data_IF_927060933546
#
_entry.id   IF_927060933546
#
_cell.length_a   1.000
_cell.length_b   1.000
_cell.length_c   1.000
_cell.angle_alpha   90.00
_cell.angle_beta   90.00
_cell.angle_gamma   90.00
#
_symmetry.space_group_name_H-M   'P 1'
#
loop_
_entity.id
_entity.type
_entity.pdbx_description
1 polymer ?
#
# COMPACT_ATOMS: atom_id res chain seq x y z
N UNK A 1 6.92 6.75 -21.45
CA UNK A 1 7.25 5.57 -22.80
C UNK A 1 6.41 5.13 -23.48
N UNK A 2 6.35 3.89 -22.40
CA UNK A 2 5.30 2.62 -23.05
C UNK A 2 4.27 2.73 -23.59
N UNK A 3 3.16 3.91 -22.90
CA UNK A 3 1.99 4.04 -23.35
C UNK A 3 1.91 5.45 -24.38
N UNK A 4 2.85 5.65 -24.54
CA UNK A 4 3.03 7.27 -25.65
C UNK A 4 3.46 8.16 -24.33
N UNK A 5 3.25 9.90 -24.72
CA UNK A 5 3.65 10.76 -23.77
C UNK A 5 2.34 11.73 -23.44
N UNK A 6 1.15 11.06 -24.06
CA UNK A 6 -0.26 11.30 -23.84
C UNK A 6 -0.92 9.88 -23.29
N UNK A 7 -0.84 8.75 -23.68
CA UNK A 7 -1.39 7.71 -22.75
C UNK A 7 -0.39 7.00 -21.74
N UNK A 8 0.67 7.96 -21.53
CA UNK A 8 0.72 7.75 -20.00
C UNK A 8 0.12 8.20 -18.82
N UNK A 9 -1.16 8.91 -19.47
CA UNK A 9 -1.92 9.39 -18.39
C UNK A 9 -3.11 8.25 -17.81
N UNK A 10 -2.96 7.41 -18.68
CA UNK A 10 -3.82 5.83 -18.25
C UNK A 10 -3.28 5.11 -17.02
N UNK A 11 -1.88 4.78 -17.09
CA UNK A 11 -1.20 4.24 -15.55
C UNK A 11 -1.23 5.23 -14.79
N UNK A 12 -0.99 6.54 -14.82
CA UNK A 12 -0.69 7.70 -13.90
C UNK A 12 -2.58 7.68 -13.21
N UNK A 13 -3.86 7.80 -14.08
CA UNK A 13 -4.85 8.18 -13.14
C UNK A 13 -5.01 6.54 -12.61
N UNK A 14 -4.82 5.51 -13.24
CA UNK A 14 -5.30 4.04 -12.39
C UNK A 14 -4.16 4.01 -11.03
N UNK A 15 -3.35 4.24 -11.00
CA UNK A 15 -2.37 4.01 -9.81
C UNK A 15 -2.73 5.25 -8.78
N UNK A 16 -2.73 6.58 -9.24
CA UNK A 16 -3.63 7.90 -8.88
C UNK A 16 -4.30 7.22 -7.93
N UNK A 17 -6.11 6.95 -8.15
CA UNK A 17 -6.81 6.11 -8.12
C UNK A 17 -6.56 4.91 -6.99
N UNK A 18 -5.91 3.86 -7.44
CA UNK A 18 -5.24 3.13 -6.38
C UNK A 18 -5.02 3.70 -5.15
N UNK A 19 -4.18 4.59 -5.12
CA UNK A 19 -3.02 5.40 -4.19
C UNK A 19 -4.23 6.00 -3.17
N UNK A 20 -4.87 6.16 -3.86
CA UNK A 20 -6.40 7.11 -2.90
C UNK A 20 -7.29 6.26 -2.05
N UNK A 21 -7.36 5.00 -2.62
CA UNK A 21 -8.49 4.20 -1.78
C UNK A 21 -7.09 3.74 -0.31
N UNK A 22 -6.34 2.98 -0.98
CA UNK A 22 -4.94 2.86 0.22
C UNK A 22 -4.72 3.90 1.14
N UNK A 23 -4.45 5.16 0.86
CA UNK A 23 -4.15 6.28 1.42
C UNK A 23 -5.48 6.69 2.08
N UNK A 24 -6.78 6.61 2.28
CA UNK A 24 -7.76 6.42 2.91
C UNK A 24 -8.10 5.33 3.82
N UNK A 25 -7.36 4.23 3.34
CA UNK A 25 -7.45 3.08 4.55
C UNK A 25 -6.94 3.33 5.45
N UNK A 26 -4.84 3.43 5.18
CA UNK A 26 -4.04 3.84 6.15
C UNK A 26 -4.93 4.91 6.83
N UNK A 27 -5.10 5.65 6.27
CA UNK A 27 -5.56 6.68 7.47
C UNK A 27 -6.68 6.77 8.35
N UNK A 28 -7.02 5.77 7.60
CA UNK A 28 -8.68 5.10 8.62
C UNK A 28 -7.72 4.26 9.63
N UNK A 29 -6.96 3.26 9.50
CA UNK A 29 -5.93 2.49 10.01
C UNK A 29 -5.75 3.42 11.38
N UNK A 30 -4.69 4.95 11.01
CA UNK A 30 -3.78 5.78 11.91
C UNK A 30 -5.01 5.83 12.82
N UNK A 31 -6.64 6.47 12.45
CA UNK A 31 -7.35 6.74 13.71
C UNK A 31 -7.79 5.88 14.51
N UNK A 32 -8.11 4.43 14.58
CA UNK A 32 -7.72 3.55 15.69
C UNK A 32 -6.66 3.94 17.18
N UNK A 33 -5.95 4.71 16.56
CA UNK A 33 -4.62 4.41 17.90
C UNK A 33 -5.12 6.15 18.49
N UNK A 34 -5.69 7.12 17.30
CA UNK A 34 -6.54 8.01 18.09
C UNK A 34 -7.81 7.91 18.79
N UNK A 35 -8.66 6.93 18.50
CA UNK A 35 -9.62 6.55 19.28
C UNK A 35 -9.42 5.85 20.54
N UNK A 36 -8.54 5.17 20.64
CA UNK A 36 -7.81 4.50 22.11
C UNK A 36 -8.10 5.20 22.79
N UNK A 37 -6.78 6.31 22.80
CA UNK A 37 -6.12 7.32 23.40
C UNK A 37 -7.58 8.61 23.72
N UNK A 38 -8.14 9.10 22.73
CA UNK A 38 -9.44 9.76 23.29
C UNK A 38 -10.31 8.73 24.30
N UNK A 39 -10.79 7.32 24.14
CA UNK A 39 -11.60 7.00 25.16
C UNK A 39 -10.74 6.62 26.35
N UNK A 40 -9.39 6.20 26.32
CA UNK A 40 -8.46 6.54 27.39
C UNK A 40 -8.56 7.41 28.42
N UNK A 41 -8.77 8.53 28.08
CA UNK A 41 -8.68 9.67 28.99
C UNK A 41 -9.79 10.53 28.72
N UNK A 42 -11.05 10.00 27.90
CA UNK A 42 -12.24 10.30 28.08
C UNK A 42 -13.29 9.38 27.79
N UNK A 43 -13.79 8.12 28.94
CA UNK A 43 -14.08 7.22 28.94
C UNK A 43 -15.66 7.18 28.42
N UNK A 44 -16.15 8.85 28.84
CA UNK A 44 -17.40 9.40 28.82
C UNK A 44 -18.12 9.47 27.04
N UNK A 45 -16.44 9.16 26.23
CA UNK A 45 -17.06 8.96 24.69
C UNK A 45 -17.32 8.08 24.75
N UNK A 46 -17.66 7.42 25.01
CA UNK A 46 -17.80 5.79 24.24
C UNK A 46 -19.06 6.05 23.59
N UNK A 47 -19.94 6.35 23.76
CA UNK A 47 -21.73 6.58 23.48
C UNK A 47 -21.49 7.76 21.64
N UNK A 48 -20.21 8.22 21.15
CA UNK A 48 -20.13 8.60 19.98
C UNK A 48 -19.21 7.67 19.53
N UNK A 49 -18.25 6.65 20.19
CA UNK A 49 -17.62 5.82 19.11
C UNK A 49 -18.50 4.47 19.08
N UNK A 50 -20.00 4.39 19.04
CA UNK A 50 -20.97 3.92 18.73
C UNK A 50 -21.44 4.06 17.52
N UNK A 51 -21.37 3.19 16.77
CA UNK A 51 -22.23 3.76 15.17
C UNK A 51 -23.52 3.50 14.89
N UNK A 52 -23.98 2.86 15.70
CA UNK A 52 -25.44 2.70 15.93
C UNK A 52 -25.74 3.72 16.50
N UNK A 53 -25.24 4.59 17.44
CA UNK A 53 -25.81 5.57 18.41
C UNK A 53 -25.61 7.22 17.76
N UNK A 54 -24.48 6.98 16.99
CA UNK A 54 -23.88 8.46 16.87
C UNK A 54 -23.21 7.99 15.48
N UNK A 55 -23.48 7.66 14.20
CA UNK A 55 -22.93 7.20 13.29
C UNK A 55 -23.51 8.28 12.15
N UNK A 56 -22.48 8.48 10.94
CA UNK A 56 -22.85 8.69 9.55
C UNK A 56 -22.17 8.19 8.31
N UNK A 57 -22.40 7.97 7.61
CA UNK A 57 -21.99 7.00 6.68
C UNK A 57 -21.02 5.74 6.79
N UNK A 58 -21.51 5.08 7.77
CA UNK A 58 -21.04 4.18 8.35
C UNK A 58 -19.53 3.99 9.33
N UNK A 59 -19.43 4.77 10.01
CA UNK A 59 -18.51 5.03 10.86
C UNK A 59 -18.85 5.87 11.85
N UNK A 60 -18.64 5.84 13.45
CA UNK A 60 -19.52 6.90 14.62
C UNK A 60 -18.66 8.36 14.56
N UNK A 61 -19.14 9.39 15.10
CA UNK A 61 -19.12 10.64 15.45
C UNK A 61 -17.24 10.29 15.87
N UNK A 62 -17.24 9.89 16.86
CA UNK A 62 -15.65 9.48 17.17
C UNK A 62 -14.50 9.20 16.37
N UNK A 63 -15.07 8.27 15.66
CA UNK A 63 -14.13 7.56 14.32
C UNK A 63 -14.42 8.55 13.00
N UNK A 64 -15.15 9.33 13.02
CA UNK A 64 -14.69 10.68 11.76
C UNK A 64 -14.11 11.65 12.19
N UNK A 65 -14.37 12.23 13.32
CA UNK A 65 -13.44 13.14 13.90
C UNK A 65 -11.76 12.54 13.59
N UNK A 66 -11.56 11.26 14.59
CA UNK A 66 -10.50 10.96 14.80
C UNK A 66 -9.57 10.57 13.43
N UNK A 67 -10.49 10.41 12.00
CA UNK A 67 -10.22 10.27 10.58
C UNK A 67 -10.05 11.45 9.98
N UNK A 68 -10.83 12.74 10.53
CA UNK A 68 -10.11 13.89 10.56
C UNK A 68 -8.87 14.73 10.79
N UNK A 69 -8.56 14.37 12.01
CA UNK A 69 -7.39 14.68 12.72
C UNK A 69 -5.97 14.25 12.08
N UNK A 70 -6.46 12.81 11.87
CA UNK A 70 -5.01 12.17 11.17
C UNK A 70 -4.94 12.83 9.58
N UNK A 71 -6.52 12.80 9.20
CA UNK A 71 -6.12 13.61 7.81
C UNK A 71 -5.65 14.84 7.50
N UNK A 72 -6.24 15.64 8.49
CA UNK A 72 -5.50 17.26 8.38
C UNK A 72 -4.01 16.84 8.89
N UNK A 73 -3.55 16.31 9.78
CA UNK A 73 -2.29 15.81 10.27
C UNK A 73 -1.39 15.48 9.04
N UNK A 74 -1.37 14.44 8.13
CA UNK A 74 -1.16 14.11 7.13
C UNK A 74 -0.94 15.21 5.81
N UNK A 75 -1.95 15.23 5.96
CA UNK A 75 -1.54 16.81 4.80
C UNK A 75 -0.81 17.95 5.45
N UNK A 76 -0.73 18.88 6.50
CA UNK A 76 -0.06 19.42 6.96
C UNK A 76 1.64 18.88 6.51
N UNK A 77 1.81 17.63 7.12
CA UNK A 77 3.08 17.41 6.79
C UNK A 77 3.65 17.02 5.46
N UNK A 78 2.53 16.69 4.99
CA UNK A 78 2.69 16.35 3.14
C UNK A 78 3.06 18.15 2.36
N UNK A 79 2.63 19.41 3.07
CA UNK A 79 2.74 20.48 2.67
C UNK A 79 3.53 21.20 2.76
N UNK A 80 4.47 20.76 3.77
CA UNK A 80 6.16 20.90 4.41
C UNK A 80 6.70 20.03 3.12
N UNK A 81 6.40 19.40 1.82
CA UNK A 81 7.23 18.73 1.18
C UNK A 81 8.16 17.27 1.57
N UNK A 82 9.34 17.34 0.16
CA UNK A 82 9.89 16.07 0.18
C UNK A 82 10.73 15.68 1.46
N UNK A 83 11.76 16.52 1.86
CA UNK A 83 12.50 17.03 2.82
C UNK A 83 11.68 16.90 4.36
N UNK A 84 10.75 17.69 4.51
CA UNK A 84 10.05 17.38 5.93
C UNK A 84 9.70 15.84 6.04
N UNK A 85 9.20 15.61 5.00
CA UNK A 85 8.62 13.65 5.01
C UNK A 85 9.58 12.90 4.80
N UNK A 86 10.87 13.30 4.80
CA UNK A 86 11.68 12.56 4.85
C UNK A 86 12.21 12.50 6.13
N UNK A 87 12.45 13.60 6.63
CA UNK A 87 13.29 13.77 7.95
C UNK A 87 12.09 13.08 9.37
N UNK A 88 10.98 13.22 8.52
CA UNK A 88 9.85 12.98 9.84
C UNK A 88 9.93 11.12 10.00
N UNK A 89 10.13 10.73 8.76
CA UNK A 89 10.21 8.97 8.96
C UNK A 89 11.85 8.54 9.62
N UNK A 90 12.37 9.47 9.33
CA UNK A 90 13.76 8.89 9.58
C UNK A 90 13.73 9.19 11.47
N UNK A 91 13.36 9.62 11.78
CA UNK A 91 13.03 9.86 13.39
C UNK A 91 11.49 8.69 13.48
N UNK A 92 10.57 8.70 12.75
CA UNK A 92 9.27 7.84 13.04
C UNK A 92 9.88 6.06 13.29
N UNK A 93 10.48 6.19 11.66
CA UNK A 93 10.86 4.83 11.79
C UNK A 93 11.56 3.53 13.20
N UNK A 94 12.65 4.65 13.30
CA UNK A 94 13.71 4.13 14.60
C UNK A 94 12.65 4.05 15.47
N UNK A 95 11.60 4.97 16.30
CA UNK A 95 10.41 5.04 17.09
C UNK A 95 10.00 3.62 16.99
N UNK A 96 9.50 3.34 16.33
CA UNK A 96 8.65 2.41 16.06
C UNK A 96 9.15 0.87 16.90
N UNK A 97 10.54 0.69 16.35
CA UNK A 97 11.51 -0.07 16.97
C UNK A 97 11.76 -0.61 18.45
N UNK A 98 11.73 1.21 18.80
CA UNK A 98 12.08 0.79 20.34
C UNK A 98 10.47 0.36 21.18
N UNK A 99 9.77 1.26 20.47
CA UNK A 99 8.26 0.92 21.28
C UNK A 99 8.20 -0.75 21.17
N UNK A 100 7.92 -1.53 19.68
CA UNK A 100 7.99 -3.12 19.37
C UNK A 100 8.99 -3.53 20.44
N UNK A 101 10.40 -3.61 20.31
CA UNK A 101 11.25 -3.90 21.25
C UNK A 101 10.60 -4.26 22.74
N UNK A 102 9.99 -2.74 23.43
CA UNK A 102 10.20 -2.59 24.47
C UNK A 102 9.09 -3.43 24.64
N UNK A 103 7.56 -3.60 24.13
CA UNK A 103 6.43 -4.34 24.11
C UNK A 103 6.59 -5.58 23.86
N UNK A 104 7.28 -6.30 23.01
CA UNK A 104 7.56 -7.38 22.76
C UNK A 104 8.29 -8.09 24.37
N UNK A 105 9.66 -7.00 24.45
CA UNK A 105 9.93 -7.66 25.76
C UNK A 105 9.27 -7.59 27.00
N UNK A 106 8.29 -6.86 27.03
CA UNK A 106 7.67 -6.59 28.17
C UNK A 106 6.65 -8.59 28.61
N UNK A 107 6.28 -8.32 27.66
CA UNK A 107 4.68 -9.40 27.14
C UNK A 107 5.72 -10.89 27.22
N UNK A 108 6.97 -10.98 26.57
CA UNK A 108 7.67 -12.08 27.20
C UNK A 108 8.13 -12.04 28.20
N UNK A 109 8.37 -11.05 28.64
CA UNK A 109 8.45 -10.95 30.64
C UNK A 109 7.65 -11.95 31.18
N UNK A 110 6.30 -11.15 31.18
CA UNK A 110 5.13 -11.18 32.08
C UNK A 110 4.69 -12.44 31.33
N UNK A 111 4.49 -12.71 29.66
CA UNK A 111 4.14 -14.59 29.50
C UNK A 111 5.13 -15.41 30.20
N UNK A 112 6.23 -15.28 30.44
CA UNK A 112 7.72 -16.17 30.48
C UNK A 112 7.89 -16.99 29.27
N UNK A 113 9.02 -17.15 28.94
CA UNK A 113 9.32 -17.53 27.43
C UNK A 113 8.78 -19.25 27.36
N UNK A 114 8.53 -19.78 28.35
CA UNK A 114 8.16 -21.23 28.63
C UNK A 114 6.50 -21.42 28.14
N UNK A 115 5.71 -20.32 27.92
CA UNK A 115 4.79 -20.26 27.65
C UNK A 115 4.14 -19.67 26.43
N UNK A 116 5.20 -19.39 25.44
CA UNK A 116 5.33 -18.91 24.20
C UNK A 116 5.32 -20.07 23.54
N UNK A 117 4.00 -20.16 22.59
CA UNK A 117 4.15 -20.98 21.39
C UNK A 117 3.90 -20.30 20.39
N UNK A 118 4.61 -20.70 19.06
CA UNK A 118 5.00 -19.61 17.83
C UNK A 118 3.76 -20.62 17.21
N UNK A 119 2.58 -21.85 17.49
CA UNK A 119 2.03 -22.57 16.49
C UNK A 119 1.09 -21.83 16.86
N UNK A 120 0.47 -20.35 16.42
CA UNK A 120 -0.51 -20.13 16.62
C UNK A 120 -2.13 -20.51 15.89
N UNK A 121 -1.39 -21.36 15.59
CA UNK A 121 -3.17 -21.76 14.38
C UNK A 121 -3.37 -23.50 14.52
N UNK A 122 -5.17 -22.62 14.55
CA UNK A 122 -5.89 -23.72 14.41
C UNK A 122 -5.88 -24.46 13.27
N UNK A 123 -5.77 -23.90 12.33
CA UNK A 123 -5.34 -24.90 11.04
C UNK A 123 -4.04 -25.53 10.65
N UNK A 124 -3.93 -26.60 10.51
CA UNK A 124 -2.39 -27.18 9.88
C UNK A 124 -2.13 -27.62 8.93
N UNK A 125 -1.96 -27.25 7.91
CA UNK A 125 -1.53 -27.50 6.99
C UNK A 125 0.07 -28.60 7.11
N UNK A 126 0.10 -29.66 6.39
CA UNK A 126 1.29 -30.74 6.67
C UNK A 126 1.80 -31.10 5.30
N UNK A 127 3.10 -31.61 4.96
CA UNK A 127 3.20 -31.63 3.61
C UNK A 127 3.21 -30.85 2.79
N UNK A 128 2.62 -31.58 1.52
CA UNK A 128 2.13 -30.32 -0.22
C UNK A 128 0.96 -30.07 0.31
N UNK A 129 -0.14 -30.12 1.41
CA UNK A 129 -1.19 -29.89 1.35
C UNK A 129 -1.12 -27.96 1.74
N UNK A 130 0.42 -27.52 2.30
CA UNK A 130 0.83 -26.33 3.17
C UNK A 130 1.32 -25.42 1.71
N UNK A 131 1.84 -26.29 0.37
CA UNK A 131 2.31 -25.21 -0.51
C UNK A 131 1.30 -24.61 -0.99
N UNK A 132 0.56 -25.24 -1.79
CA UNK A 132 -0.86 -24.12 -2.34
C UNK A 132 -1.49 -22.56 -1.32
N UNK A 133 -1.19 -22.74 -0.11
CA UNK A 133 -1.35 -21.91 0.82
C UNK A 133 -0.22 -20.75 1.03
N UNK A 134 0.67 -21.49 0.94
CA UNK A 134 1.94 -20.63 0.64
C UNK A 134 2.26 -19.40 -0.61
N UNK A 135 1.90 -20.42 -1.13
CA UNK A 135 1.73 -20.02 -2.53
C UNK A 135 0.52 -18.78 -2.41
N UNK A 136 -0.50 -18.77 -2.37
CA UNK A 136 -1.72 -17.47 -2.27
C UNK A 136 -0.94 -16.57 -1.14
N UNK A 137 -0.19 -17.22 -0.22
CA UNK A 137 0.08 -15.74 0.57
C UNK A 137 1.52 -15.41 0.28
N UNK A 138 2.36 -15.79 -0.74
CA UNK A 138 3.48 -14.82 -1.37
C UNK A 138 2.42 -14.05 -2.36
N UNK A 139 1.60 -14.58 -3.06
CA UNK A 139 1.03 -13.77 -3.92
C UNK A 139 0.29 -12.87 -3.45
N UNK A 140 -0.71 -12.48 -2.29
CA UNK A 140 -1.25 -11.68 -1.50
C UNK A 140 -0.24 -10.89 -1.05
N UNK A 141 1.14 -10.85 -0.77
CA UNK A 141 2.57 -10.10 -0.52
C UNK A 141 2.62 -9.56 -1.42
N UNK A 142 2.66 -10.01 -2.65
CA UNK A 142 3.13 -9.21 -3.88
C UNK A 142 2.09 -8.18 -4.04
N UNK A 143 1.11 -8.83 -4.37
CA UNK A 143 -0.14 -8.11 -4.93
C UNK A 143 -0.04 -6.67 -3.73
N UNK A 144 -0.22 -6.84 -2.39
CA UNK A 144 0.15 -5.85 -1.15
C UNK A 144 1.25 -4.80 -1.80
N UNK A 145 2.75 -4.92 -2.11
CA UNK A 145 3.95 -3.92 -2.22
C UNK A 145 3.72 -4.26 -4.04
N UNK A 146 3.28 -4.75 -4.86
CA UNK A 146 3.13 -4.08 -6.25
C UNK A 146 2.39 -2.41 -6.30
N UNK A 147 1.76 -1.80 -5.22
CA UNK A 147 1.92 -0.54 -5.98
C UNK A 147 2.77 0.59 -5.59
N UNK A 148 3.09 -0.13 -4.09
CA UNK A 148 4.49 0.84 -3.84
C UNK A 148 5.77 0.73 -4.92
N UNK A 149 5.69 -0.27 -5.86
CA UNK A 149 6.98 -0.90 -6.49
C UNK A 149 6.81 -0.31 -7.64
N UNK A 150 5.41 -0.08 -8.44
CA UNK A 150 5.43 1.00 -9.50
C UNK A 150 6.03 2.63 -9.29
N UNK A 151 5.47 2.70 -7.82
CA UNK A 151 6.33 4.35 -7.83
C UNK A 151 7.84 4.49 -7.35
N UNK A 152 8.39 3.10 -7.05
CA UNK A 152 9.84 3.33 -6.43
C UNK A 152 10.50 4.54 -7.27
N UNK A 153 10.27 4.82 -8.99
CA UNK A 153 10.85 5.80 -9.72
C UNK A 153 10.91 7.40 -8.63
N UNK A 154 9.35 7.22 -7.90
CA UNK A 154 9.29 8.50 -6.96
C UNK A 154 10.23 9.19 -6.53
N UNK A 155 11.16 7.95 -5.43
CA UNK A 155 11.54 7.76 -4.44
C UNK A 155 13.43 8.00 -4.95
N UNK A 156 13.79 6.62 -5.84
CA UNK A 156 14.88 6.66 -6.28
C UNK A 156 15.37 7.43 -7.19
N UNK A 157 14.90 8.59 -7.94
CA UNK A 157 15.46 9.60 -8.27
C UNK A 157 15.78 10.77 -7.43
N UNK A 158 15.84 10.84 -6.07
CA UNK A 158 16.71 11.31 -5.40
C UNK A 158 17.49 10.43 -4.70
N UNK A 159 17.84 9.32 -5.21
CA UNK A 159 19.15 8.30 -4.48
C UNK A 159 20.64 9.35 -5.04
N UNK A 160 21.08 9.00 -4.03
CA UNK A 160 22.87 10.01 -5.05
C UNK A 160 23.65 8.76 -5.47
N UNK A 161 23.13 7.23 -5.59
CA UNK A 161 23.60 6.18 -6.70
C UNK A 161 22.66 4.97 -6.84
N UNK A 162 22.93 4.35 -7.80
CA UNK A 162 21.53 2.77 -7.98
C UNK A 162 22.35 2.06 -7.03
N UNK A 163 24.16 2.26 -6.60
CA UNK A 163 24.02 0.92 -5.54
C UNK A 163 23.76 1.26 -4.14
N UNK A 164 23.90 3.05 -3.84
CA UNK A 164 22.52 3.17 -2.44
C UNK A 164 21.41 2.83 -2.58
N UNK A 165 20.62 2.86 -3.68
CA UNK A 165 19.43 2.45 -3.84
C UNK A 165 19.21 0.75 -3.62
N UNK A 166 20.40 0.20 -4.13
CA UNK A 166 20.27 -1.33 -4.24
C UNK A 166 20.45 -1.32 -2.31
N UNK A 167 21.22 -1.04 -1.67
CA UNK A 167 21.85 -1.58 -0.53
C UNK A 167 20.23 -0.82 0.39
N UNK A 168 19.69 0.31 -0.40
CA UNK A 168 18.85 0.53 1.07
C UNK A 168 17.63 -0.59 0.86
N UNK A 169 17.51 -0.76 -0.70
CA UNK A 169 16.11 -1.99 -0.52
C UNK A 169 16.80 -3.30 -0.08
N UNK A 170 17.98 -3.79 -0.04
CA UNK A 170 18.45 -5.07 0.14
C UNK A 170 18.16 -4.67 2.12
N UNK A 171 18.70 -3.85 2.59
CA UNK A 171 18.42 -3.72 3.80
C UNK A 171 17.24 -3.66 4.66
N UNK A 172 16.15 -2.57 3.65
CA UNK A 172 15.18 -2.00 4.12
C UNK A 172 13.78 -3.05 3.52
N UNK A 173 13.81 -3.67 2.56
CA UNK A 173 12.97 -5.07 2.14
C UNK A 173 13.17 -6.67 2.73
N UNK A 174 14.04 -7.28 2.32
CA UNK A 174 13.93 -8.60 3.43
C UNK A 174 14.90 -8.69 4.72
N UNK A 175 15.64 -8.19 5.40
CA UNK A 175 16.07 -8.00 6.09
C UNK A 175 15.47 -7.79 7.00
N UNK A 176 15.11 -6.19 6.87
CA UNK A 176 13.53 -5.69 7.77
C UNK A 176 12.83 -5.85 7.52
N UNK A 177 12.07 -6.62 6.69
CA UNK A 177 10.76 -7.63 7.12
C UNK A 177 10.91 -8.91 7.34
N UNK A 178 11.91 -9.84 7.81
CA UNK A 178 12.42 -10.84 7.70
C UNK A 178 11.99 -10.65 9.69
N UNK A 179 13.14 -9.38 10.04
CA UNK A 179 13.14 -9.12 10.99
C UNK A 179 11.94 -8.43 11.86
N UNK A 180 11.28 -7.45 11.58
CA UNK A 180 10.02 -6.88 11.60
C UNK A 180 9.37 -8.05 12.14
N UNK A 181 8.96 -9.47 11.05
CA UNK A 181 7.68 -10.28 11.45
C UNK A 181 8.39 -10.99 12.62
N UNK A 182 9.28 -11.71 12.60
CA UNK A 182 9.64 -12.30 13.89
C UNK A 182 9.01 -11.37 15.20
N UNK A 183 9.63 -10.41 15.09
CA UNK A 183 9.17 -9.36 16.26
C UNK A 183 7.67 -8.96 16.70
N UNK A 184 6.48 -8.84 15.80
CA UNK A 184 5.62 -9.32 15.22
C UNK A 184 4.71 -10.81 15.80
N UNK A 185 5.41 -11.56 15.08
CA UNK A 185 4.65 -12.79 15.59
C UNK A 185 5.19 -13.26 17.26
N UNK A 186 6.20 -13.00 17.66
CA UNK A 186 6.65 -13.36 18.69
C UNK A 186 6.12 -12.23 19.99
N UNK A 187 5.61 -11.18 19.49
CA UNK A 187 4.73 -10.38 20.51
C UNK A 187 3.26 -10.71 20.33
N UNK A 188 2.82 -11.17 19.57
CA UNK A 188 1.22 -11.18 19.24
C UNK A 188 1.43 -13.02 19.57
N UNK A 189 2.41 -13.81 19.95
CA UNK A 189 2.26 -15.28 20.68
C UNK A 189 2.14 -15.10 22.44
N UNK A 190 3.28 -14.22 22.41
CA UNK A 190 2.75 -13.46 24.44
C UNK A 190 1.51 -12.45 24.44
N UNK A 191 0.63 -12.17 23.68
CA UNK A 191 -0.26 -11.79 23.53
C UNK A 191 -1.71 -13.34 24.28
N UNK A 192 -1.57 -13.95 23.99
CA UNK A 192 -2.50 -15.24 24.20
C UNK A 192 -2.18 -15.98 25.82
N UNK A 193 -1.05 -15.87 26.54
CA UNK A 193 -0.42 -16.44 27.78
C UNK A 193 -0.94 -14.85 28.32
N UNK A 194 -0.83 -13.73 28.18
CA UNK A 194 -0.66 -12.23 28.82
C UNK A 194 -2.39 -12.07 29.38
N UNK A 195 -2.82 -11.76 27.98
CA UNK A 195 -4.31 -11.41 28.20
C UNK A 195 -5.40 -12.52 27.80
N UNK A 196 -5.29 -13.80 27.64
CA UNK A 196 -6.10 -14.54 27.41
C UNK A 196 -6.78 -14.98 25.75
N UNK A 197 -6.22 -13.69 24.91
CA UNK A 197 -6.65 -13.86 23.70
C UNK A 197 -5.31 -13.17 22.69
N UNK A 198 -5.48 -13.94 21.20
CA UNK A 198 -4.76 -14.06 20.24
C UNK A 198 -4.91 -12.37 19.63
N UNK A 199 -3.77 -11.05 20.16
CA UNK A 199 -4.37 -9.89 19.53
C UNK A 199 -3.24 -9.88 18.73
N UNK A 200 -3.69 -9.22 17.47
CA UNK A 200 -2.67 -9.13 16.57
C UNK A 200 -2.28 -8.17 16.23
N UNK A 201 -3.23 -7.09 16.57
CA UNK A 201 -2.84 -5.57 16.21
C UNK A 201 -1.95 -4.65 16.96
N UNK A 202 -0.71 -4.70 17.34
CA UNK A 202 0.16 -3.97 18.38
C UNK A 202 -0.63 -2.54 19.20
N UNK A 203 -1.40 -1.68 18.04
CA UNK A 203 -2.23 -0.66 18.92
C UNK A 203 -2.87 -1.09 20.12
N UNK A 204 -3.75 -2.06 19.89
CA UNK A 204 -4.70 -2.95 20.54
C UNK A 204 -4.11 -3.18 21.73
N UNK A 205 -2.90 -4.24 21.56
CA UNK A 205 -2.18 -4.84 22.45
C UNK A 205 -1.40 -3.82 23.62
N UNK A 206 -0.91 -2.40 23.18
CA UNK A 206 -0.53 -1.48 23.79
C UNK A 206 -1.90 -0.68 24.63
N UNK A 207 -3.06 -1.06 23.71
CA UNK A 207 -4.21 -0.28 24.58
C UNK A 207 -4.95 -1.06 26.09
N UNK A 208 -4.26 -2.25 26.17
CA UNK A 208 -4.91 -3.45 26.69
C UNK A 208 -3.68 -3.16 28.46
N UNK A 209 -2.72 -2.29 27.95
CA UNK A 209 -1.32 -2.01 29.37
C UNK A 209 -2.30 -1.34 30.37
N UNK A 210 -2.23 -1.69 31.75
CA UNK A 210 -2.06 -1.19 32.74
C UNK A 210 -1.44 -0.60 33.09
N UNK A 211 -1.20 0.69 32.25
CA UNK A 211 0.03 1.99 32.68
C UNK A 211 -0.59 2.73 31.12
N UNK A 212 -1.40 4.11 32.06
CA UNK A 212 -1.28 5.25 31.01
C UNK A 212 -0.39 5.87 30.09
N UNK A 213 0.85 5.78 30.81
CA UNK A 213 2.06 6.36 30.20
C UNK A 213 2.84 5.89 29.25
N UNK A 214 2.40 4.32 29.47
CA UNK A 214 2.69 3.12 28.11
C UNK A 214 1.48 3.51 26.74
N UNK A 215 0.28 3.57 27.23
CA UNK A 215 -0.46 3.66 26.41
C UNK A 215 -0.78 4.91 25.67
N UNK A 216 -0.07 5.69 25.96
CA UNK A 216 -0.19 7.52 25.63
C UNK A 216 1.21 7.30 24.76
N UNK A 217 2.53 6.85 25.38
CA UNK A 217 3.98 6.59 24.31
C UNK A 217 3.65 5.69 22.91
N UNK A 218 2.54 4.79 23.34
CA UNK A 218 2.89 3.57 22.51
C UNK A 218 2.05 4.09 21.85
N UNK A 219 0.81 4.33 21.64
CA UNK A 219 -0.32 4.72 20.44
C UNK A 219 -0.14 5.78 20.06
N UNK A 220 0.95 6.67 20.43
CA UNK A 220 1.42 7.97 19.49
C UNK A 220 2.13 7.79 19.21
N UNK A 221 3.13 6.87 19.06
CA UNK A 221 4.21 6.25 18.12
C UNK A 221 3.96 5.50 17.22
N UNK A 222 2.65 4.28 17.31
CA UNK A 222 1.98 4.31 15.95
C UNK A 222 1.28 4.80 15.63
N UNK A 223 0.65 6.08 15.43
CA UNK A 223 0.37 6.66 15.14
C UNK A 223 1.21 7.57 14.37
N UNK A 224 2.22 8.20 14.71
CA UNK A 224 3.11 8.74 14.55
C UNK A 224 3.46 8.32 12.92
N UNK A 225 4.13 6.72 13.29
CA UNK A 225 4.61 5.95 12.63
C UNK A 225 3.57 5.53 11.09
N UNK A 226 2.32 4.92 11.45
CA UNK A 226 0.96 4.81 10.35
C UNK A 226 1.11 6.25 9.50
N UNK A 227 1.12 7.16 10.07
CA UNK A 227 1.34 8.64 9.01
C UNK A 227 2.24 8.82 8.36
N UNK A 228 3.33 8.27 8.94
CA UNK A 228 4.64 8.42 7.90
C UNK A 228 4.77 7.39 7.52
N UNK A 229 4.26 6.33 7.17
CA UNK A 229 4.25 4.84 6.11
C UNK A 229 3.19 5.39 5.50
N UNK A 230 1.79 6.38 5.98
CA UNK A 230 0.99 6.65 5.09
C UNK A 230 1.48 7.42 3.91
N UNK A 231 1.96 8.65 4.01
CA UNK A 231 2.64 10.14 3.57
C UNK A 231 3.17 9.00 2.44
N UNK A 232 4.56 7.90 3.02
CA UNK A 232 5.38 8.27 1.36
C UNK A 232 4.51 6.86 1.00
N UNK A 233 4.08 5.83 1.47
CA UNK A 233 3.05 5.08 0.22
C UNK A 233 2.26 5.05 -0.65
N UNK A 234 1.35 5.99 0.16
CA UNK A 234 0.26 6.44 -0.59
C UNK A 234 -0.09 7.35 -0.64
N UNK A 235 0.56 8.53 -0.54
CA UNK A 235 0.57 10.21 -0.74
C UNK A 235 0.76 10.64 -1.54
N UNK A 236 2.11 10.47 -1.86
CA UNK A 236 3.61 11.08 -2.75
C UNK A 236 3.31 10.79 -4.04
N UNK A 237 2.75 9.42 -3.91
CA UNK A 237 2.65 8.68 -5.31
C UNK A 237 1.37 9.39 -6.40
N UNK A 238 0.67 9.28 -5.47
CA UNK A 238 -0.99 10.01 -6.34
C UNK A 238 -0.52 11.38 -6.78
N UNK A 239 0.48 12.10 -5.82
CA UNK A 239 0.70 13.83 -6.27
C UNK A 239 1.45 13.50 -7.49
N UNK A 240 1.89 12.93 -7.36
CA UNK A 240 2.44 12.75 -8.91
C UNK A 240 2.26 12.17 -10.10
N UNK A 241 1.00 11.61 -9.79
CA UNK A 241 0.39 10.86 -10.74
C UNK A 241 -0.29 12.13 -11.57
N UNK A 242 -1.18 12.78 -10.77
CA UNK A 242 -2.70 13.31 -11.24
C UNK A 242 -1.28 14.62 -11.30
N UNK A 243 -0.19 15.31 -10.61
CA UNK A 243 0.22 16.35 -11.76
C UNK A 243 0.74 15.96 -13.02
N UNK A 244 0.97 14.91 -13.17
CA UNK A 244 1.41 14.03 -14.43
C UNK A 244 0.39 14.53 -15.61
N UNK A 245 -1.42 14.48 -14.98
CA UNK A 245 -1.97 14.12 -16.33
C UNK A 245 -2.09 15.61 -16.56
N UNK A 246 -2.05 16.61 -15.90
CA UNK A 246 -2.46 18.23 -16.24
C UNK A 246 -1.41 19.09 -15.83
N UNK A 247 0.00 18.89 -16.10
CA UNK A 247 1.08 19.49 -15.21
C UNK A 247 1.14 21.21 -15.10
N UNK A 248 0.30 21.86 -16.34
CA UNK A 248 0.18 22.92 -16.39
C UNK A 248 -0.91 23.85 -15.37
N UNK A 249 -2.03 22.80 -14.82
CA UNK A 249 -3.25 23.23 -13.97
C UNK A 249 -3.35 22.37 -12.42
N UNK A 250 -2.40 21.22 -12.00
CA UNK A 250 -2.30 20.58 -11.43
C UNK A 250 -0.81 20.35 -10.57
N UNK A 251 -0.14 21.20 -9.67
CA UNK A 251 0.79 21.15 -9.07
C UNK A 251 0.64 19.66 -8.26
N UNK A 252 1.65 18.99 -7.70
CA UNK A 252 2.11 18.40 -6.85
C UNK A 252 1.32 18.65 -5.46
N UNK A 253 0.79 19.50 -5.23
CA UNK A 253 0.38 19.87 -3.73
C UNK A 253 -0.61 19.79 -4.06
N UNK A 254 -1.54 20.21 -5.30
CA UNK A 254 -3.05 20.29 -5.70
C UNK A 254 -3.36 18.75 -6.05
N UNK A 255 -2.37 18.00 -6.73
CA UNK A 255 -2.46 16.48 -6.82
C UNK A 255 -2.41 15.09 -5.32
N UNK A 256 -1.59 15.80 -4.97
CA UNK A 256 -2.04 15.36 -3.18
C UNK A 256 -3.55 15.87 -3.02
N UNK A 257 -3.64 16.98 -2.73
CA UNK A 257 -4.73 17.16 -2.08
C UNK A 257 -6.38 16.47 -2.84
N UNK A 258 -6.42 16.57 -4.71
CA UNK A 258 -6.98 15.97 -5.08
C UNK A 258 -7.16 13.91 -4.74
N UNK A 259 -6.31 13.41 -4.25
CA UNK A 259 -5.66 12.55 -3.78
C UNK A 259 -6.58 12.34 -2.11
N UNK A 260 -6.31 13.31 -1.31
CA UNK A 260 -6.59 13.52 0.18
C UNK A 260 -8.19 13.12 0.13
N UNK A 261 -8.60 14.84 -0.77
CA UNK A 261 -10.23 14.56 -0.88
C UNK A 261 -10.32 13.46 -1.29
N UNK A 262 -10.23 13.07 -1.93
CA UNK A 262 -10.93 11.28 -2.71
C UNK A 262 -10.88 10.57 -1.73
N UNK A 263 -9.93 10.51 -1.22
CA UNK A 263 -10.16 9.74 0.06
C UNK A 263 -11.33 9.10 1.00
N UNK A 264 -11.80 10.60 1.36
CA UNK A 264 -13.11 10.77 2.24
C UNK A 264 -13.86 10.06 1.64
N UNK A 265 -14.42 10.17 0.06
CA UNK A 265 -15.75 10.02 -0.43
C UNK A 265 -15.75 8.42 -1.18
N UNK A 266 -14.55 7.61 -0.59
CA UNK A 266 -14.28 6.31 -1.11
C UNK A 266 -14.51 5.62 0.68
N UNK A 267 -15.15 6.09 1.49
CA UNK A 267 -15.24 5.35 2.54
C UNK A 267 -14.80 4.48 3.03
N UNK A 268 -13.12 4.54 3.08
CA UNK A 268 -12.00 3.34 3.31
C UNK A 268 -12.80 2.61 4.17
N UNK A 269 -13.32 2.92 5.39
CA UNK A 269 -13.73 1.85 6.70
C UNK A 269 -14.77 0.54 5.96
N UNK A 270 -15.88 1.30 5.06
CA UNK A 270 -16.67 0.67 4.45
C UNK A 270 -15.69 -0.48 3.77
N UNK A 271 -14.44 -0.28 3.28
CA UNK A 271 -13.52 -1.20 2.19
C UNK A 271 -12.78 -1.95 3.11
N UNK A 272 -12.88 -1.96 4.50
CA UNK A 272 -11.65 -2.15 5.57
C UNK A 272 -12.54 -2.97 6.68
N UNK A 273 -13.18 -2.30 6.93
CA UNK A 273 -14.36 -3.47 7.81
C UNK A 273 -14.74 -4.30 7.71
N UNK A 274 -15.03 -5.27 6.61
CA UNK A 274 -15.06 -6.84 6.20
C UNK A 274 -14.43 -7.39 5.41
N UNK A 275 -13.50 -8.50 5.69
CA UNK A 275 -12.97 -9.63 5.54
C UNK A 275 -11.98 -9.51 3.70
N UNK A 276 -14.00 -9.86 3.44
CA UNK A 276 -14.39 -10.10 2.08
C UNK A 276 -14.30 -8.91 1.37
N UNK A 277 -14.54 -7.90 1.95
CA UNK A 277 -14.94 -6.38 1.11
C UNK A 277 -13.43 -6.44 0.62
N UNK A 278 -12.23 -6.75 2.18
CA UNK A 278 -10.36 -6.46 1.74
C UNK A 278 -10.50 -7.07 0.59
N UNK A 279 -10.23 -8.45 0.40
CA UNK A 279 -10.02 -9.40 -0.28
C UNK A 279 -10.19 -9.23 -1.38
N UNK A 280 -11.37 -8.83 -1.84
CA UNK A 280 -12.28 -8.22 -2.99
C UNK A 280 -11.55 -7.19 -3.77
N UNK A 281 -11.22 -6.22 -2.51
CA UNK A 281 -11.02 -4.53 -3.16
C UNK A 281 -9.41 -4.80 -3.73
N UNK A 282 -8.74 -5.41 -2.82
CA UNK A 282 -7.40 -5.94 -3.09
C UNK A 282 -7.32 -6.81 -4.53
N UNK A 283 -7.73 -7.79 -4.73
CA UNK A 283 -8.03 -8.54 -6.00
C UNK A 283 -7.91 -8.07 -7.11
N UNK A 284 -8.93 -6.60 -6.94
CA UNK A 284 -9.70 -5.98 -7.93
C UNK A 284 -8.78 -5.41 -8.41
N UNK A 285 -8.03 -4.41 -6.91
CA UNK A 285 -6.39 -3.50 -7.23
C UNK A 285 -5.36 -3.99 -8.34
N UNK A 286 -4.99 -5.36 -7.35
CA UNK A 286 -3.96 -6.16 -7.89
C UNK A 286 -4.22 -6.39 -9.69
N UNK A 287 -5.53 -6.55 -9.70
CA UNK A 287 -6.38 -6.65 -11.69
C UNK A 287 -5.58 -5.93 -12.24
N UNK A 288 -5.51 -4.39 -11.98
CA UNK A 288 -5.24 -3.46 -12.97
C UNK A 288 -3.56 -3.05 -12.93
N UNK A 289 -2.92 -3.39 -11.79
CA UNK A 289 -1.34 -2.93 -10.95
C UNK A 289 -0.59 -3.80 -11.70
N UNK A 290 -0.71 -5.47 -12.07
CA UNK A 290 -0.35 -6.44 -12.74
C UNK A 290 0.20 -6.71 -14.42
N UNK A 291 -1.18 -6.00 -14.75
CA UNK A 291 -0.83 -5.89 -16.50
C UNK A 291 0.04 -4.51 -16.96
N UNK A 292 0.19 -3.07 -15.97
CA UNK A 292 1.10 -2.42 -16.29
C UNK A 292 2.38 -2.59 -15.59
N UNK A 293 2.72 -3.63 -14.58
CA UNK A 293 4.17 -4.06 -14.21
C UNK A 293 4.06 -4.90 -15.58
N UNK A 294 3.94 -5.80 -16.17
CA UNK A 294 4.07 -6.63 -17.03
C UNK A 294 4.28 -5.93 -18.52
N UNK A 295 3.73 -4.88 -18.77
CA UNK A 295 3.53 -3.88 -19.90
C UNK A 295 4.87 -2.99 -19.25
N UNK A 296 5.27 -2.67 -18.90
CA UNK A 296 6.32 -1.39 -18.45
C UNK A 296 7.61 -3.01 -18.35
N UNK A 297 7.72 -3.50 -17.74
CA UNK A 297 8.74 -4.60 -17.83
C UNK A 297 9.00 -5.17 -19.37
N UNK A 298 8.46 -5.54 -20.17
CA UNK A 298 8.37 -6.06 -21.21
C UNK A 298 8.56 -4.78 -22.33
N UNK A 299 8.13 -3.98 -22.33
CA UNK A 299 8.67 -2.56 -22.88
C UNK A 299 10.63 -1.86 -22.49
N UNK A 300 10.21 -1.85 -21.40
CA UNK A 300 12.44 -1.32 -21.21
C UNK A 300 13.06 -2.48 -20.96
N UNK A 301 12.93 -3.55 -20.94
CA UNK A 301 13.95 -4.59 -20.67
C UNK A 301 13.99 -5.18 -22.52
N UNK A 302 12.98 -5.91 -23.18
CA UNK A 302 12.94 -6.67 -23.97
C UNK A 302 12.35 -5.66 -25.30
N UNK A 303 11.65 -4.90 -25.60
CA UNK A 303 11.17 -3.83 -26.83
C UNK A 303 12.68 -2.55 -27.03
N UNK A 304 12.90 -2.22 -25.86
CA UNK A 304 13.56 -0.86 -25.88
C UNK A 304 15.03 -1.36 -25.57
N UNK A 305 15.34 -2.43 -24.86
CA UNK A 305 16.26 -2.93 -24.91
C UNK A 305 17.18 -1.78 -23.44
N UNK A 306 16.53 -1.30 -22.59
CA UNK A 306 16.71 -0.60 -21.56
C UNK A 306 17.45 0.94 -22.00
N UNK A 307 16.78 1.26 -23.52
CA UNK A 307 17.51 2.32 -24.34
C UNK A 307 16.38 3.35 -23.93
N UNK A 308 16.32 4.25 -23.17
CA UNK A 308 15.10 5.42 -23.74
C UNK A 308 15.86 6.76 -23.69
N UNK A 309 14.91 7.66 -24.06
CA UNK A 309 15.49 8.68 -24.85
C UNK A 309 15.04 9.49 -23.58
N UNK A 310 15.45 10.10 -22.95
CA UNK A 310 14.78 11.44 -21.83
C UNK A 310 13.95 12.63 -22.85
N UNK A 311 15.10 13.30 -23.28
CA UNK A 311 14.66 14.67 -24.27
C UNK A 311 12.90 14.54 -25.01
N UNK A 312 12.94 13.17 -25.69
CA UNK A 312 11.62 12.38 -26.49
C UNK A 312 10.31 12.38 -25.49
N UNK A 313 10.66 11.92 -24.20
CA UNK A 313 10.15 12.22 -22.86
C UNK A 313 9.04 13.58 -22.58
N UNK A 314 9.85 14.67 -23.02
CA UNK A 314 9.11 15.97 -22.73
C UNK A 314 8.52 16.84 -23.85
N UNK A 315 8.50 16.21 -25.02
CA UNK A 315 8.36 16.57 -26.36
C UNK A 315 6.86 15.92 -26.82
N UNK A 316 5.80 16.96 -27.21
CA UNK A 316 4.45 17.00 -27.78
C UNK A 316 4.82 17.00 -29.06
N UNK A 317 6.02 16.95 -30.07
CA UNK A 317 6.08 17.13 -31.12
C UNK A 317 5.96 15.96 -31.75
N UNK A 318 5.08 15.48 -32.69
CA UNK A 318 4.61 14.67 -33.85
C UNK A 318 5.70 13.78 -34.18
N UNK A 319 7.03 14.26 -34.92
CA UNK A 319 7.92 13.62 -35.06
C UNK A 319 9.12 13.20 -33.45
N UNK A 320 8.64 13.27 -32.49
CA UNK A 320 8.99 12.82 -31.12
C UNK A 320 8.70 11.23 -31.01
N UNK A 321 9.67 10.29 -30.48
CA UNK A 321 10.09 8.73 -30.46
C UNK A 321 9.00 8.05 -29.83
N UNK A 322 7.96 9.00 -29.04
CA UNK A 322 6.53 8.69 -27.70
C UNK A 322 5.65 9.10 -28.22
N UNK A 323 5.76 10.02 -29.75
CA UNK A 323 4.57 10.32 -30.13
C UNK A 323 3.70 9.56 -30.08
N UNK A 324 3.98 8.44 -31.49
CA UNK A 324 2.90 7.13 -31.83
C UNK A 324 1.60 7.70 -32.21
N UNK A 325 0.48 7.67 -32.32
CA UNK A 325 -0.68 8.10 -33.06
C UNK A 325 -1.14 9.04 -32.19
N UNK A 326 -0.93 9.94 -32.38
CA UNK A 326 -1.84 11.20 -31.52
C UNK A 326 -1.37 11.01 -30.03
N UNK A 327 -0.01 10.83 -29.64
CA UNK A 327 0.42 11.03 -28.24
C UNK A 327 0.30 9.60 -27.58
N UNK A 328 -0.24 8.62 -28.22
CA UNK A 328 -0.90 7.35 -27.71
C UNK A 328 -0.26 6.24 -28.41
N UNK A 329 0.48 5.30 -27.52
CA UNK A 329 0.75 3.45 -27.87
C UNK A 329 -0.35 3.16 -27.97
N UNK A 330 -1.17 2.35 -29.13
CA UNK A 330 -2.55 1.75 -29.40
C UNK A 330 -2.24 0.45 -28.87
N UNK A 331 -0.90 -0.45 -29.00
CA UNK A 331 -0.50 -1.53 -28.62
C UNK A 331 -0.35 -1.85 -27.03
N UNK A 332 0.04 -0.33 -26.30
CA UNK A 332 0.04 -0.69 -25.00
C UNK A 332 -1.15 -0.89 -24.32
N UNK A 333 -2.44 0.25 -25.32
CA UNK A 333 -3.59 0.20 -24.48
C UNK A 333 -4.60 -0.90 -24.76
N UNK A 334 -4.43 -1.66 -26.17
CA UNK A 334 -4.37 -3.09 -26.33
C UNK A 334 -3.97 -4.04 -25.68
N UNK A 335 -2.93 -3.72 -24.99
CA UNK A 335 -2.62 -4.92 -24.16
C UNK A 335 -3.22 -5.05 -22.82
N UNK A 336 -3.62 -3.85 -22.43
CA UNK A 336 -3.85 -3.40 -20.99
C UNK A 336 -5.37 -4.11 -20.76
N UNK A 337 -6.18 -3.83 -21.69
CA UNK A 337 -7.71 -4.03 -22.06
C UNK A 337 -7.91 -5.86 -21.39
N UNK A 338 -7.54 -6.72 -22.35
CA UNK A 338 -7.19 -8.12 -22.14
C UNK A 338 -6.70 -8.42 -20.64
N UNK A 339 -5.44 -7.61 -20.53
CA UNK A 339 -4.44 -8.10 -19.69
C UNK A 339 -4.42 -7.91 -18.19
N UNK A 340 -5.91 -6.36 -18.12
CA UNK A 340 -6.78 -6.38 -16.85
C UNK A 340 -8.15 -7.16 -16.83
N UNK A 341 -8.61 -7.00 -17.75
CA UNK A 341 -10.02 -8.14 -17.71
C UNK A 341 -9.93 -9.40 -17.93
N UNK A 342 -9.16 -10.18 -18.17
CA UNK A 342 -8.91 -11.98 -16.87
C UNK A 342 -9.28 -11.68 -16.23
N UNK A 343 -8.13 -11.11 -15.15
CA UNK A 343 -7.46 -11.25 -13.70
C UNK A 343 -9.18 -10.54 -13.31
N UNK A 344 -9.63 -9.80 -13.36
CA UNK A 344 -11.06 -9.19 -13.05
C UNK A 344 -12.10 -10.39 -13.12
N UNK A 345 -12.05 -10.84 -14.47
CA UNK A 345 -13.06 -11.60 -14.55
C UNK A 345 -12.52 -13.20 -13.59
N UNK A 346 -11.40 -13.23 -13.12
CA UNK A 346 -11.05 -14.20 -12.17
C UNK A 346 -11.74 -14.12 -10.94
N UNK A 347 -12.15 -12.74 -10.60
CA UNK A 347 -11.87 -12.08 -9.22
C UNK A 347 -13.74 -12.18 -9.00
N UNK A 348 -14.06 -11.56 -10.14
CA UNK A 348 -16.04 -11.90 -10.44
C UNK A 348 -16.78 -13.20 -10.32
N UNK A 349 -16.01 -13.80 -11.20
CA UNK A 349 -16.68 -15.47 -11.31
C UNK A 349 -16.83 -16.13 -10.55
N UNK A 350 -17.74 -16.48 -9.72
CA UNK A 350 -17.40 -17.82 -8.54
C UNK A 350 -16.71 -18.89 -9.09
N UNK A 351 -16.87 -19.30 -9.75
CA UNK A 351 -16.10 -20.77 -10.32
C UNK A 351 -14.86 -20.85 -10.56
N UNK A 352 -14.08 -19.36 -10.92
CA UNK A 352 -12.81 -18.87 -10.91
C UNK A 352 -12.11 -18.40 -9.80
N UNK A 353 -12.46 -18.24 -8.36
CA UNK A 353 -12.41 -17.69 -7.22
C UNK A 353 -10.72 -18.12 -6.86
N UNK A 354 -10.08 -19.54 -7.02
CA UNK A 354 -8.93 -20.36 -6.87
C UNK A 354 -8.11 -19.37 -8.02
N UNK A 355 -8.42 -18.91 -8.69
CA UNK A 355 -7.37 -18.14 -9.65
C UNK A 355 -7.25 -16.56 -8.86
N UNK A 356 -8.22 -16.04 -7.90
CA UNK A 356 -8.36 -14.75 -8.06
C UNK A 356 -7.23 -13.78 -6.67
N UNK A 357 -6.54 -15.16 -5.91
CA UNK A 357 -5.52 -15.10 -5.29
C UNK A 357 -4.28 -14.36 -6.26
N UNK A 358 -4.02 -14.98 -7.60
CA UNK A 358 -3.08 -14.81 -8.23
C UNK A 358 -3.38 -14.06 -9.18
N UNK A 359 -4.53 -12.84 -9.57
CA UNK A 359 -5.42 -12.32 -10.67
C UNK A 359 -3.57 -10.89 -10.82
N UNK A 360 -2.82 -10.63 -10.13
CA UNK A 360 -1.60 -9.78 -9.94
C UNK A 360 -0.90 -10.81 -11.13
N UNK A 361 -0.16 -11.52 -11.22
CA UNK A 361 0.42 -12.47 -11.61
C UNK A 361 0.12 -12.98 -13.09
N UNK A 362 -1.47 -13.34 -13.03
CA UNK A 362 -2.15 -13.13 -14.53
C UNK A 362 -2.21 -12.19 -15.38
N UNK A 363 -2.72 -11.06 -14.70
CA UNK A 363 -2.64 -9.67 -15.67
C UNK A 363 -0.95 -9.26 -15.88
N UNK A 364 -0.09 -9.70 -14.74
CA UNK A 364 1.03 -9.06 -15.26
C UNK A 364 1.91 -10.29 -16.64
N UNK A 365 1.70 -11.07 -16.53
CA UNK A 365 1.83 -12.50 -17.41
C UNK A 365 1.47 -12.01 -18.93
N UNK A 366 0.07 -12.07 -18.59
CA UNK A 366 -0.71 -11.24 -19.91
C UNK A 366 0.14 -10.16 -20.48
N UNK A 367 -0.11 -9.49 -19.85
CA UNK A 367 0.30 -7.82 -20.28
C UNK A 367 1.80 -7.96 -20.81
N UNK A 368 2.51 -8.69 -20.06
CA UNK A 368 3.73 -8.81 -20.29
C UNK A 368 3.99 -9.72 -22.10
N UNK A 369 3.26 -10.79 -22.20
CA UNK A 369 3.15 -11.59 -23.07
C UNK A 369 2.96 -11.12 -24.36
N UNK A 370 1.53 -10.76 -24.28
CA UNK A 370 1.13 -9.74 -25.41
C UNK A 370 1.46 -8.22 -25.76
N UNK A 371 2.29 -7.38 -25.10
CA UNK A 371 2.58 -6.40 -25.26
C UNK A 371 4.09 -6.59 -26.29
N UNK A 372 4.92 -7.58 -25.85
CA UNK A 372 5.81 -8.11 -26.52
C UNK A 372 5.30 -8.56 -27.64
N UNK A 373 4.13 -9.62 -28.03
CA UNK A 373 4.11 -10.01 -29.32
C UNK A 373 3.80 -9.32 -30.27
N UNK A 374 3.14 -8.10 -29.73
CA UNK A 374 2.73 -6.88 -30.85
C UNK A 374 3.79 -6.11 -31.28
N UNK A 375 5.16 -5.65 -30.10
CA UNK A 375 6.27 -4.77 -30.66
C UNK A 375 6.90 -5.48 -31.51
N UNK A 376 7.33 -7.49 -31.20
CA UNK A 376 8.39 -8.08 -31.70
C UNK A 376 8.16 -8.14 -33.09
N UNK A 377 6.30 -8.64 -33.63
CA UNK A 377 6.18 -8.50 -35.12
C UNK A 377 6.42 -7.72 -36.23
N UNK A 378 6.24 -6.41 -35.51
CA UNK A 378 6.29 -5.00 -36.24
C UNK A 378 7.96 -4.11 -36.54
N UNK A 379 9.35 -5.47 -36.32
CA UNK A 379 10.18 -5.41 -36.30
C UNK A 379 10.41 -5.87 -37.57
N UNK A 380 9.87 -6.52 -38.33
CA UNK A 380 10.10 -7.06 -39.35
C UNK A 380 9.26 -6.78 -40.67
N UNK A 381 8.77 -5.60 -40.07
CA UNK A 381 8.14 -4.55 -41.74
C UNK A 381 9.41 -3.38 -41.63
#
# INVERSE_FOLDING_TARGET
ASFGVLGANIPAIIRGLIAVAWYGIQTYLASSAFMILALHFYPSLDAYADVTRHGFAGLSTLGWVAFMVMWVLQALVFWHGMEAIRRFIDWAGPGVYVVMFILCGWLVWKAGWKNIDLNLGGVRFQGWDAVPVMLSAIALVVSYFSGPMLNFGDFSRYGKSFDAVKKGNFWGLPVNFVFFSLLTVLTTAATLPVFGELITDPVHTVGRIDSTTAVVLGALTFMIATIGINIVANFVSPAFDFSNVAPQHISWRTGGMIAAVGSIFITPWNLYNNPQVIHYTLDVLGSFIGPLFGILISDYYLVRKQQVDVDDLYTMGPQGRYWYTNGYNMRAVWTMVPSALIPILCVLIPSWRGAANYAWFIGMGLGFVIYTALNLNNRKS
#
